data_IF_959118190441
#
_entry.id   IF_959118190441
#
_cell.length_a   1.000
_cell.length_b   1.000
_cell.length_c   1.000
_cell.angle_alpha   90.00
_cell.angle_beta   90.00
_cell.angle_gamma   90.00
#
_symmetry.space_group_name_H-M   'P 1'
#
loop_
_entity.id
_entity.type
_entity.pdbx_description
1 polymer ?
#
# COMPACT_ATOMS: atom_id res chain seq x y z
N UNK A 1 7.00 -34.04 -20.54
CA UNK A 1 5.97 -33.87 -21.11
C UNK A 1 5.39 -34.63 -20.36
N UNK A 2 5.03 -35.55 -20.07
CA UNK A 2 4.13 -36.65 -19.20
C UNK A 2 4.06 -36.42 -18.00
N UNK A 3 4.61 -35.66 -17.26
CA UNK A 3 4.21 -35.29 -15.94
C UNK A 3 3.23 -34.10 -16.07
N UNK A 4 3.83 -32.89 -16.80
CA UNK A 4 2.94 -31.47 -17.21
C UNK A 4 1.56 -31.98 -17.58
N UNK A 5 1.12 -33.12 -17.82
CA UNK A 5 -0.11 -33.89 -18.51
C UNK A 5 -0.36 -34.73 -17.57
N UNK A 6 0.10 -34.57 -16.26
CA UNK A 6 -0.94 -35.35 -15.51
C UNK A 6 -2.23 -34.36 -14.69
N UNK A 7 -3.03 -35.37 -14.65
CA UNK A 7 -4.24 -34.70 -13.84
C UNK A 7 -3.99 -34.63 -12.50
N UNK A 8 -2.79 -35.58 -11.53
CA UNK A 8 -2.26 -35.39 -10.29
C UNK A 8 -1.74 -34.21 -10.45
N UNK A 9 -0.71 -33.63 -11.61
CA UNK A 9 0.47 -32.54 -11.53
C UNK A 9 -0.43 -31.59 -11.88
N UNK A 10 -1.96 -31.01 -12.00
CA UNK A 10 -2.84 -30.38 -12.29
C UNK A 10 -3.49 -30.04 -10.49
N UNK A 11 -3.60 -31.17 -9.99
CA UNK A 11 -4.15 -30.96 -8.74
C UNK A 11 -3.02 -30.94 -7.71
N UNK A 12 -2.06 -30.95 -8.08
CA UNK A 12 -1.05 -30.61 -6.77
C UNK A 12 -0.64 -28.51 -7.24
N UNK A 13 -1.24 -28.20 -8.70
CA UNK A 13 -0.94 -27.09 -9.24
C UNK A 13 -1.59 -26.25 -8.20
N UNK A 14 -3.27 -26.67 -8.21
CA UNK A 14 -4.51 -26.40 -7.87
C UNK A 14 -4.21 -26.11 -6.48
N UNK A 15 -3.76 -27.16 -5.89
CA UNK A 15 -3.77 -27.26 -4.17
C UNK A 15 -2.83 -25.78 -3.78
N UNK A 16 -1.12 -25.56 -4.38
CA UNK A 16 -0.62 -24.93 -4.06
C UNK A 16 -1.01 -23.43 -4.81
N UNK A 17 -1.87 -22.98 -5.37
CA UNK A 17 -2.66 -21.65 -5.50
C UNK A 17 -3.30 -21.08 -4.59
N UNK A 18 -4.16 -22.70 -3.95
CA UNK A 18 -5.24 -22.66 -2.55
C UNK A 18 -4.31 -22.31 -1.43
N UNK A 19 -2.69 -23.20 -1.62
CA UNK A 19 -1.89 -22.93 -0.03
C UNK A 19 -1.66 -21.42 -0.13
N UNK A 20 -1.15 -20.86 -1.51
CA UNK A 20 -0.73 -19.25 -1.66
C UNK A 20 -1.54 -18.75 -1.15
N UNK A 21 -2.62 -19.20 -1.21
CA UNK A 21 -4.48 -17.89 -1.09
C UNK A 21 -4.43 -17.46 0.41
N UNK A 22 -4.81 -19.06 0.83
CA UNK A 22 -4.94 -19.38 2.47
C UNK A 22 -3.71 -19.45 3.49
N UNK A 23 -2.41 -19.71 3.11
CA UNK A 23 -1.67 -20.27 4.23
C UNK A 23 -0.92 -19.13 4.55
N UNK A 24 -0.84 -18.95 5.88
CA UNK A 24 0.14 -17.94 6.15
C UNK A 24 1.42 -17.84 5.69
N UNK A 25 1.86 -16.63 5.05
CA UNK A 25 3.90 -16.24 5.34
C UNK A 25 4.30 -17.09 4.60
N UNK A 26 5.40 -17.68 5.02
CA UNK A 26 6.45 -19.36 4.24
C UNK A 26 5.86 -19.96 3.80
N UNK A 27 4.53 -20.69 4.50
CA UNK A 27 3.71 -21.47 4.15
C UNK A 27 2.73 -21.44 2.93
N UNK A 28 2.39 -20.22 2.53
CA UNK A 28 1.91 -19.34 1.62
C UNK A 28 2.88 -19.20 0.68
N UNK A 29 4.15 -18.83 0.67
CA UNK A 29 5.06 -18.74 0.43
C UNK A 29 5.82 -19.82 -0.99
N UNK A 30 6.07 -21.36 0.09
CA UNK A 30 5.72 -22.79 -0.57
C UNK A 30 4.87 -22.92 -1.22
N UNK A 31 3.83 -22.82 -0.92
CA UNK A 31 2.32 -22.90 -2.04
C UNK A 31 3.17 -21.88 -3.05
N UNK A 32 3.39 -20.77 -3.47
CA UNK A 32 3.66 -20.25 -4.88
C UNK A 32 5.09 -20.58 -5.21
N UNK A 33 6.34 -20.81 -4.58
CA UNK A 33 7.05 -21.91 -5.28
C UNK A 33 7.02 -22.97 -6.21
N UNK A 34 5.83 -24.19 -5.59
CA UNK A 34 5.23 -25.22 -6.37
C UNK A 34 4.50 -24.56 -7.29
N UNK A 35 3.84 -23.48 -7.07
CA UNK A 35 2.77 -23.07 -8.21
C UNK A 35 3.60 -22.52 -9.60
N UNK A 36 4.72 -21.47 -9.08
CA UNK A 36 5.60 -21.49 -10.20
C UNK A 36 6.39 -22.15 -10.51
N UNK A 37 6.75 -23.80 -9.89
CA UNK A 37 7.21 -24.97 -10.96
C UNK A 37 6.54 -25.74 -11.74
N UNK A 38 4.74 -25.61 -11.47
CA UNK A 38 4.04 -26.18 -12.23
C UNK A 38 3.30 -25.07 -13.58
N UNK A 39 2.72 -23.71 -13.44
CA UNK A 39 2.98 -22.81 -14.58
C UNK A 39 4.14 -22.92 -15.55
N UNK A 40 5.04 -22.91 -14.89
CA UNK A 40 6.74 -22.95 -15.86
C UNK A 40 6.72 -24.72 -16.34
N UNK A 41 6.12 -25.55 -15.73
CA UNK A 41 6.23 -26.97 -16.46
C UNK A 41 4.91 -27.28 -17.28
N UNK A 42 3.96 -26.43 -17.51
CA UNK A 42 2.81 -26.52 -18.58
C UNK A 42 3.07 -25.71 -19.74
N UNK A 43 4.23 -24.56 -19.96
CA UNK A 43 4.10 -23.69 -20.82
C UNK A 43 4.09 -24.15 -22.04
N UNK A 44 5.67 -24.97 -21.99
CA UNK A 44 5.35 -25.43 -23.65
C UNK A 44 4.56 -26.30 -23.93
N UNK A 45 3.96 -26.95 -23.83
CA UNK A 45 2.63 -27.54 -24.17
C UNK A 45 1.53 -26.89 -24.04
N UNK A 46 1.05 -25.80 -23.36
CA UNK A 46 0.04 -24.47 -23.84
C UNK A 46 0.84 -23.84 -25.20
N UNK A 47 2.06 -23.28 -25.21
CA UNK A 47 2.57 -22.99 -26.11
C UNK A 47 2.26 -23.52 -27.35
N UNK A 48 2.97 -24.95 -27.67
CA UNK A 48 2.54 -25.66 -28.86
C UNK A 48 1.21 -25.85 -29.11
N UNK A 49 0.21 -26.05 -27.96
CA UNK A 49 -1.32 -25.88 -28.33
C UNK A 49 -1.79 -24.84 -29.22
N UNK A 50 -1.59 -23.27 -28.29
CA UNK A 50 -1.69 -21.90 -28.72
C UNK A 50 -0.97 -21.35 -30.80
N UNK A 51 0.17 -22.11 -30.84
CA UNK A 51 0.76 -22.10 -32.12
C UNK A 51 0.06 -22.78 -33.22
N UNK A 52 -0.94 -24.18 -32.70
CA UNK A 52 -1.94 -24.35 -33.92
C UNK A 52 -3.60 -23.92 -34.17
N UNK A 53 -3.57 -22.73 -33.74
CA UNK A 53 -4.72 -22.18 -33.27
C UNK A 53 -4.41 -20.88 -34.25
N UNK A 54 -5.57 -20.66 -35.12
CA UNK A 54 -5.96 -19.48 -35.40
C UNK A 54 -5.35 -18.08 -34.84
N UNK A 55 -3.90 -17.56 -35.37
CA UNK A 55 -3.83 -16.74 -34.15
C UNK A 55 -4.55 -15.70 -33.81
N UNK A 56 -5.31 -15.07 -34.99
CA UNK A 56 -6.89 -13.86 -34.59
C UNK A 56 -7.42 -14.13 -33.38
N UNK A 57 -8.00 -15.49 -33.88
CA UNK A 57 -8.84 -15.90 -32.39
C UNK A 57 -8.42 -16.06 -31.40
N UNK A 58 -7.43 -16.66 -31.73
CA UNK A 58 -6.75 -16.96 -30.69
C UNK A 58 -6.31 -15.72 -29.46
N UNK A 59 -5.32 -14.88 -29.86
CA UNK A 59 -5.15 -13.81 -29.64
C UNK A 59 -6.40 -12.95 -29.22
N UNK A 60 -7.48 -12.49 -29.63
CA UNK A 60 -8.63 -12.24 -29.25
C UNK A 60 -9.59 -12.63 -27.77
N UNK A 61 -9.69 -14.24 -27.90
CA UNK A 61 -10.17 -14.77 -26.85
C UNK A 61 -9.16 -14.87 -25.59
N UNK A 62 -7.56 -14.36 -25.33
CA UNK A 62 -7.09 -14.50 -24.93
C UNK A 62 -6.72 -13.17 -23.92
N UNK A 63 -7.20 -12.35 -24.86
CA UNK A 63 -7.08 -10.72 -24.28
C UNK A 63 -8.51 -10.33 -23.77
N UNK A 64 -9.59 -11.11 -24.68
CA UNK A 64 -11.01 -10.84 -23.89
C UNK A 64 -11.04 -11.62 -22.37
N UNK A 65 -10.40 -12.90 -22.43
CA UNK A 65 -10.01 -13.98 -21.30
C UNK A 65 -9.69 -12.93 -20.38
N UNK A 66 -8.33 -12.27 -20.33
CA UNK A 66 -6.94 -11.31 -19.20
C UNK A 66 -7.83 -10.68 -18.94
N UNK A 67 -8.78 -9.74 -19.73
CA UNK A 67 -9.74 -8.46 -19.80
C UNK A 67 -10.75 -8.88 -18.60
N UNK A 68 -11.82 -9.73 -19.18
CA UNK A 68 -12.68 -10.38 -17.78
C UNK A 68 -11.73 -10.63 -16.37
N UNK A 69 -10.45 -11.60 -16.05
CA UNK A 69 -9.90 -11.68 -15.33
C UNK A 69 -9.36 -10.34 -14.48
N UNK A 70 -8.95 -9.69 -14.85
CA UNK A 70 -8.05 -8.17 -14.41
C UNK A 70 -9.66 -7.74 -14.13
N UNK A 71 -10.71 -7.49 -14.54
CA UNK A 71 -12.21 -6.70 -14.15
C UNK A 71 -12.68 -7.10 -13.27
N UNK A 72 -12.70 -8.73 -13.23
CA UNK A 72 -13.14 -9.65 -11.78
C UNK A 72 -12.33 -9.57 -10.65
N UNK A 73 -10.82 -9.38 -10.87
CA UNK A 73 -9.70 -8.83 -9.57
C UNK A 73 -10.35 -7.43 -8.82
N UNK A 74 -10.18 -6.44 -10.27
CA UNK A 74 -11.07 -5.10 -9.84
C UNK A 74 -12.17 -5.13 -8.83
N UNK A 75 -13.32 -5.94 -9.47
CA UNK A 75 -14.59 -6.04 -8.79
C UNK A 75 -14.10 -6.76 -7.17
N UNK A 76 -13.21 -7.77 -6.87
CA UNK A 76 -13.41 -7.62 -5.82
C UNK A 76 -12.70 -6.74 -4.44
N UNK A 77 -12.28 -6.05 -5.16
CA UNK A 77 -11.84 -4.63 -4.29
C UNK A 77 -12.70 -3.24 -4.14
N UNK A 78 -13.10 -3.25 -5.48
CA UNK A 78 -13.71 -1.99 -5.75
C UNK A 78 -15.48 -2.45 -6.05
N UNK A 79 -15.74 -3.45 -5.15
CA UNK A 79 -17.06 -3.73 -5.53
C UNK A 79 -17.80 -2.89 -5.05
N UNK A 80 -18.36 -2.28 -3.57
CA UNK A 80 -18.66 -1.10 -3.38
C UNK A 80 -19.26 -0.14 -4.90
N UNK A 81 -18.45 0.43 -5.57
CA UNK A 81 -18.36 1.19 -6.89
C UNK A 81 -18.49 0.52 -8.15
N UNK A 82 -19.29 -0.52 -8.09
CA UNK A 82 -19.10 -0.83 -9.43
C UNK A 82 -20.35 -1.71 -9.72
N UNK A 83 -21.39 -1.19 -10.63
CA UNK A 83 -22.91 -2.52 -10.87
C UNK A 83 -22.48 -4.11 -10.66
N UNK A 84 -22.94 -4.90 -10.35
CA UNK A 84 -22.53 -5.94 -9.47
C UNK A 84 -21.48 -6.59 -8.95
N UNK A 85 -20.52 -5.55 -8.44
CA UNK A 85 -19.21 -6.15 -7.48
C UNK A 85 -19.38 -6.89 -6.43
N UNK A 86 -20.94 -6.78 -6.17
CA UNK A 86 -21.42 -7.17 -4.37
C UNK A 86 -21.67 -8.80 -4.95
N UNK A 87 -21.24 -8.99 -5.95
CA UNK A 87 -21.33 -10.68 -6.07
C UNK A 87 -19.82 -11.36 -6.18
N UNK A 88 -19.09 -10.41 -6.45
CA UNK A 88 -17.85 -11.19 -6.10
C UNK A 88 -17.04 -10.11 -4.82
N UNK A 89 -17.70 -9.76 -3.93
CA UNK A 89 -17.15 -9.13 -2.48
C UNK A 89 -16.37 -10.63 -2.15
N UNK A 90 -15.00 -10.24 -1.49
CA UNK A 90 -14.35 -11.10 -0.94
C UNK A 90 -13.88 -12.30 -1.48
N UNK A 91 -14.66 -12.27 -2.94
CA UNK A 91 -14.40 -13.94 -3.48
C UNK A 91 -13.28 -14.17 -5.06
N UNK A 92 -11.92 -13.34 -4.23
CA UNK A 92 -10.58 -14.02 -5.23
C UNK A 92 -10.68 -15.53 -5.40
N UNK A 93 -11.09 -16.24 -4.59
CA UNK A 93 -11.49 -18.07 -4.59
C UNK A 93 -11.82 -18.01 -6.22
N UNK A 94 -13.26 -17.37 -6.54
CA UNK A 94 -13.96 -18.01 -8.00
C UNK A 94 -13.25 -17.27 -8.88
N UNK A 95 -12.15 -16.49 -8.94
CA UNK A 95 -11.80 -15.87 -10.09
C UNK A 95 -10.38 -17.16 -10.13
N UNK A 96 -9.62 -17.77 -8.89
CA UNK A 96 -8.78 -19.00 -8.91
C UNK A 96 -9.31 -20.17 -9.43
N UNK A 97 -10.19 -20.68 -9.12
CA UNK A 97 -11.11 -21.93 -9.18
C UNK A 97 -11.47 -21.22 -10.79
N UNK A 98 -12.23 -20.20 -11.54
CA UNK A 98 -11.99 -19.95 -12.74
C UNK A 98 -10.89 -20.27 -13.90
N UNK A 99 -10.02 -19.96 -13.18
CA UNK A 99 -8.28 -20.08 -14.02
C UNK A 99 -7.70 -21.28 -13.86
N UNK A 100 -7.80 -21.91 -12.42
CA UNK A 100 -7.32 -23.73 -12.47
C UNK A 100 -8.46 -24.21 -13.58
N UNK A 101 -9.84 -24.17 -13.66
CA UNK A 101 -10.39 -24.64 -14.55
C UNK A 101 -10.32 -24.76 -16.39
N UNK A 102 -10.17 -23.37 -16.10
CA UNK A 102 -9.74 -22.96 -17.36
C UNK A 102 -8.65 -23.72 -18.09
N UNK A 103 -7.07 -23.89 -17.68
CA UNK A 103 -6.34 -24.45 -17.15
C UNK A 103 -6.29 -25.90 -17.31
N UNK A 104 -7.37 -26.64 -16.55
CA UNK A 104 -7.84 -27.46 -16.57
C UNK A 104 -8.49 -28.12 -18.40
N UNK A 105 -9.30 -27.43 -18.47
CA UNK A 105 -10.03 -27.96 -19.81
C UNK A 105 -8.94 -27.60 -21.10
N UNK A 106 -8.29 -26.67 -20.87
CA UNK A 106 -7.14 -26.33 -21.79
C UNK A 106 -6.21 -27.64 -21.61
N UNK A 107 -5.69 -28.14 -21.00
CA UNK A 107 -4.82 -29.22 -21.30
C UNK A 107 -5.53 -30.89 -21.54
N UNK A 108 -7.10 -30.42 -20.80
CA UNK A 108 -7.45 -32.44 -21.11
C UNK A 108 -8.34 -32.40 -21.70
N UNK A 109 -9.27 -31.24 -22.21
CA UNK A 109 -10.66 -31.51 -22.96
C UNK A 109 -10.45 -30.82 -24.56
N UNK A 110 -9.43 -29.95 -24.59
CA UNK A 110 -9.55 -29.35 -26.17
C UNK A 110 -8.90 -30.31 -26.50
N UNK A 111 -9.53 -30.53 -28.02
CA UNK A 111 -9.63 -31.38 -29.01
C UNK A 111 -7.91 -31.26 -29.46
N UNK A 112 -7.72 -32.02 -30.29
CA UNK A 112 -6.59 -32.09 -31.16
C UNK A 112 -6.58 -31.37 -31.94
N UNK A 113 -5.97 -29.62 -32.33
CA UNK A 113 -6.15 -29.16 -33.59
C UNK A 113 -5.20 -29.98 -35.01
N UNK A 114 -5.93 -29.63 -35.70
CA UNK A 114 -5.59 -30.14 -37.13
C UNK A 114 -3.84 -29.81 -37.07
N UNK A 115 -3.05 -31.07 -37.22
CA UNK A 115 -1.80 -30.88 -37.89
C UNK A 115 -1.59 -30.28 -38.75
N UNK A 116 -2.32 -29.88 -39.64
CA UNK A 116 -1.87 -29.65 -41.28
C UNK A 116 -1.64 -27.85 -41.10
N UNK A 117 -1.66 -27.09 -40.01
CA UNK A 117 -1.74 -25.41 -39.56
C UNK A 117 -0.66 -25.48 -38.61
N UNK A 118 0.16 -24.40 -38.79
CA UNK A 118 1.01 -23.80 -37.69
C UNK A 118 1.10 -22.24 -37.81
N UNK A 119 0.87 -21.78 -36.79
CA UNK A 119 0.39 -20.09 -36.95
C UNK A 119 2.09 -19.53 -37.63
N UNK A 120 3.14 -20.12 -36.68
CA UNK A 120 4.54 -19.88 -36.90
C UNK A 120 5.20 -20.85 -37.80
N UNK A 121 6.07 -20.37 -38.87
CA UNK A 121 6.59 -21.12 -39.70
C UNK A 121 7.60 -22.30 -39.10
N UNK A 122 7.41 -23.59 -39.35
CA UNK A 122 8.14 -24.40 -38.57
C UNK A 122 9.59 -24.40 -38.85
N UNK A 123 10.56 -23.68 -38.04
CA UNK A 123 11.73 -23.43 -38.14
C UNK A 123 12.36 -24.96 -38.25
N UNK A 124 13.14 -25.05 -39.71
CA UNK A 124 14.07 -26.44 -39.44
C UNK A 124 14.97 -26.44 -38.18
N UNK A 125 14.68 -27.57 -37.29
CA UNK A 125 15.54 -27.83 -36.23
C UNK A 125 17.29 -27.62 -36.80
N UNK A 126 17.29 -27.17 -36.59
CA UNK A 126 19.17 -26.02 -36.44
C UNK A 126 19.20 -27.18 -35.30
N UNK A 127 19.92 -28.50 -35.11
CA UNK A 127 20.46 -29.23 -33.94
C UNK A 127 20.85 -28.12 -32.79
N UNK A 128 20.66 -27.33 -31.85
CA UNK A 128 21.56 -26.46 -31.23
C UNK A 128 22.06 -27.54 -30.46
N UNK A 129 23.32 -27.76 -29.72
CA UNK A 129 23.46 -29.13 -29.28
C UNK A 129 23.10 -28.94 -27.47
N UNK A 130 22.56 -29.32 -26.83
CA UNK A 130 21.79 -29.89 -25.66
C UNK A 130 22.87 -28.90 -24.83
N UNK A 131 24.29 -29.38 -24.95
CA UNK A 131 25.45 -28.97 -23.98
C UNK A 131 25.54 -27.17 -24.06
N UNK A 132 24.81 -26.74 -25.21
CA UNK A 132 24.97 -25.43 -25.36
C UNK A 132 23.66 -24.58 -24.60
N UNK A 133 23.01 -25.28 -25.04
CA UNK A 133 21.21 -24.91 -24.28
C UNK A 133 21.59 -25.11 -22.68
N UNK A 134 22.29 -26.27 -21.89
CA UNK A 134 22.35 -26.20 -20.44
C UNK A 134 23.59 -25.23 -20.12
N UNK A 135 24.94 -24.71 -20.85
CA UNK A 135 25.34 -23.83 -20.76
C UNK A 135 24.91 -22.18 -20.52
N UNK A 136 24.20 -22.38 -21.70
CA UNK A 136 23.69 -20.70 -21.62
C UNK A 136 22.45 -20.40 -20.48
N UNK A 137 22.08 -21.44 -19.95
CA UNK A 137 20.76 -21.56 -18.81
C UNK A 137 21.74 -21.63 -18.05
N UNK A 138 22.70 -22.11 -17.48
CA UNK A 138 23.67 -21.80 -16.26
C UNK A 138 24.20 -20.60 -16.16
N UNK A 139 24.85 -20.00 -17.15
CA UNK A 139 25.29 -18.59 -17.28
C UNK A 139 23.82 -17.34 -17.04
N UNK A 140 22.84 -18.05 -17.41
CA UNK A 140 21.79 -17.20 -17.26
C UNK A 140 21.57 -17.02 -15.62
N UNK A 141 21.49 -18.44 -14.88
CA UNK A 141 21.93 -18.65 -13.58
C UNK A 141 22.45 -17.62 -13.18
N UNK A 142 23.85 -18.23 -13.49
CA UNK A 142 24.80 -17.39 -12.28
C UNK A 142 24.29 -16.07 -12.79
N UNK A 143 23.66 -15.49 -13.27
CA UNK A 143 24.20 -13.64 -13.93
C UNK A 143 23.20 -13.14 -13.08
N UNK A 144 21.99 -14.11 -12.71
CA UNK A 144 20.70 -13.79 -12.03
C UNK A 144 21.14 -13.96 -10.58
N UNK A 145 21.65 -14.78 -9.99
CA UNK A 145 22.27 -15.40 -8.40
C UNK A 145 23.45 -14.03 -7.98
N UNK A 146 24.39 -13.79 -9.55
CA UNK A 146 25.55 -12.66 -8.95
C UNK A 146 24.43 -11.42 -8.79
N UNK A 147 23.36 -11.02 -9.69
CA UNK A 147 23.11 -10.18 -9.09
C UNK A 147 22.05 -10.28 -8.08
N UNK A 148 21.70 -11.28 -7.60
CA UNK A 148 20.84 -11.02 -6.19
C UNK A 148 21.92 -10.75 -5.34
N UNK A 149 23.58 -11.28 -5.63
CA UNK A 149 24.49 -11.37 -4.36
C UNK A 149 25.10 -9.75 -4.42
N UNK A 150 24.77 -8.96 -5.28
CA UNK A 150 25.31 -7.79 -5.55
C UNK A 150 23.92 -6.90 -4.70
N UNK A 151 22.94 -7.66 -4.57
CA UNK A 151 21.97 -6.71 -3.94
C UNK A 151 21.32 -7.06 -2.47
N UNK A 152 22.18 -8.20 -2.03
CA UNK A 152 22.35 -8.31 -0.42
C UNK A 152 23.17 -7.26 0.23
N UNK A 153 23.51 -6.36 0.03
CA UNK A 153 23.98 -5.43 1.05
C UNK A 153 22.83 -4.41 1.68
N UNK A 154 22.89 -4.70 2.90
CA UNK A 154 22.39 -4.34 4.03
C UNK A 154 21.46 -3.14 3.15
N UNK A 155 20.10 -2.44 3.34
CA UNK A 155 19.71 -1.28 3.29
C UNK A 155 20.25 -0.31 3.98
N UNK A 156 20.67 1.08 3.46
CA UNK A 156 21.04 1.85 4.67
C UNK A 156 20.19 3.01 4.80
N UNK A 157 19.42 2.65 5.75
CA UNK A 157 18.30 3.48 7.14
C UNK A 157 18.96 5.10 6.67
N UNK A 158 18.12 5.76 6.81
CA UNK A 158 18.58 7.00 6.42
C UNK A 158 18.15 7.58 7.78
N UNK A 159 18.87 8.18 9.37
CA UNK A 159 18.97 8.46 9.90
C UNK A 159 17.82 9.39 10.25
N UNK A 160 16.98 9.56 11.41
CA UNK A 160 16.32 10.81 11.48
C UNK A 160 17.05 11.88 11.87
N UNK A 161 16.41 13.02 11.35
CA UNK A 161 16.89 14.14 11.43
C UNK A 161 17.06 14.72 13.17
N UNK A 162 17.74 14.62 13.68
CA UNK A 162 17.48 14.90 15.11
C UNK A 162 18.30 16.12 15.74
N UNK A 163 17.34 16.78 15.32
CA UNK A 163 17.70 18.69 16.12
C UNK A 163 17.80 18.25 17.58
N UNK A 164 16.72 18.02 17.91
CA UNK A 164 16.42 17.60 19.52
C UNK A 164 16.25 16.17 19.79
N UNK A 165 16.54 15.68 21.24
CA UNK A 165 15.98 14.36 21.45
C UNK A 165 14.61 14.65 22.36
N UNK A 166 13.90 13.37 21.34
CA UNK A 166 12.36 13.09 21.47
C UNK A 166 11.59 14.25 20.41
N UNK A 167 12.11 14.65 19.51
CA UNK A 167 11.03 15.19 18.87
C UNK A 167 11.23 14.66 17.12
N UNK A 168 10.48 14.49 17.10
CA UNK A 168 9.84 13.72 15.63
C UNK A 168 8.53 13.89 14.73
N UNK A 169 8.86 13.96 13.39
CA UNK A 169 7.65 14.51 12.71
C UNK A 169 6.87 13.58 11.88
N UNK A 170 5.31 13.45 11.80
CA UNK A 170 4.86 12.56 11.18
C UNK A 170 3.65 13.16 10.39
N UNK A 171 3.57 12.28 9.01
CA UNK A 171 2.83 12.95 7.92
C UNK A 171 2.39 11.71 7.46
N UNK A 172 1.35 12.35 6.70
CA UNK A 172 -0.20 11.68 6.33
C UNK A 172 -0.39 11.80 5.12
N UNK A 173 -0.51 10.81 4.09
CA UNK A 173 -1.22 11.45 2.49
C UNK A 173 -1.55 10.00 1.66
N UNK A 174 -2.92 10.54 1.41
CA UNK A 174 -3.56 9.32 -0.05
C UNK A 174 -2.92 9.23 -0.63
N UNK A 175 -2.19 7.85 -1.66
CA UNK A 175 -0.97 8.27 -2.23
C UNK A 175 -1.63 7.74 -3.95
N UNK A 176 -2.91 7.58 -3.78
CA UNK A 176 -3.76 7.29 -4.77
C UNK A 176 -2.79 5.74 -5.53
N UNK A 177 -2.32 5.23 -5.22
CA UNK A 177 -1.73 3.33 -5.55
C UNK A 177 -0.35 4.47 -6.44
N UNK A 178 -0.09 5.50 -6.19
CA UNK A 178 1.37 6.13 -6.87
C UNK A 178 0.92 6.33 -8.16
N UNK A 179 -0.04 6.83 -8.62
CA UNK A 179 -0.61 7.81 -9.59
C UNK A 179 -0.77 9.24 -9.66
N UNK A 180 -0.55 9.69 -10.08
CA UNK A 180 -0.59 11.50 -10.46
C UNK A 180 -2.16 11.23 -10.75
N UNK A 181 -2.39 12.97 -11.24
CA UNK A 181 -4.14 13.34 -11.52
C UNK A 181 -4.39 13.14 -12.85
N UNK A 182 -3.30 12.59 -13.24
CA UNK A 182 -3.43 12.57 -14.91
C UNK A 182 -3.68 10.87 -14.85
N UNK A 183 -3.31 9.79 -13.82
CA UNK A 183 -2.87 8.45 -14.28
C UNK A 183 -1.65 8.13 -14.63
N UNK A 184 -0.92 9.40 -14.40
CA UNK A 184 1.10 8.44 -14.67
C UNK A 184 1.24 8.13 -13.80
N UNK A 185 2.17 6.85 -13.72
CA UNK A 185 3.22 6.98 -12.15
C UNK A 185 4.11 7.67 -11.91
N UNK A 186 3.95 8.37 -10.79
CA UNK A 186 4.34 9.21 -9.88
C UNK A 186 5.51 9.03 -8.92
N UNK A 187 6.20 7.78 -8.34
CA UNK A 187 7.02 7.05 -7.14
C UNK A 187 8.61 7.99 -7.28
N UNK A 188 9.03 8.37 -8.36
CA UNK A 188 9.87 9.56 -8.13
C UNK A 188 9.51 11.25 -7.93
N UNK A 189 8.20 11.33 -8.21
CA UNK A 189 7.99 13.13 -7.64
C UNK A 189 7.29 12.66 -6.15
N UNK A 190 7.30 11.62 -6.16
CA UNK A 190 6.55 11.35 -4.53
C UNK A 190 7.25 11.30 -3.69
N UNK A 191 8.42 10.31 -4.00
CA UNK A 191 9.72 10.40 -3.20
C UNK A 191 10.61 11.41 -3.01
N UNK A 192 10.54 12.22 -3.63
CA UNK A 192 10.91 13.65 -3.59
C UNK A 192 10.08 14.65 -3.13
N UNK A 193 8.51 14.33 -2.82
CA UNK A 193 8.01 15.15 -2.63
C UNK A 193 8.10 14.82 -0.61
N UNK A 194 8.16 13.62 -0.18
CA UNK A 194 8.15 12.92 0.72
C UNK A 194 9.34 13.32 1.57
N UNK A 195 10.77 13.30 0.79
CA UNK A 195 11.74 13.73 1.45
C UNK A 195 11.76 15.28 1.51
N UNK A 196 11.39 16.25 0.58
CA UNK A 196 11.28 17.50 0.67
C UNK A 196 10.43 17.68 2.03
N UNK A 197 9.35 16.95 2.41
CA UNK A 197 8.85 16.95 3.86
C UNK A 197 9.63 17.16 5.26
N UNK A 198 10.49 15.81 5.02
CA UNK A 198 11.60 15.85 5.97
C UNK A 198 10.95 14.86 6.88
N UNK A 199 9.95 14.14 6.86
CA UNK A 199 8.69 13.56 7.89
C UNK A 199 9.47 12.20 7.96
N UNK A 200 9.72 11.81 9.46
CA UNK A 200 10.48 10.87 10.11
C UNK A 200 9.14 9.39 9.94
N UNK A 201 8.17 9.98 10.07
CA UNK A 201 7.25 8.74 10.02
C UNK A 201 6.21 9.39 8.90
N UNK A 202 6.17 8.31 8.10
CA UNK A 202 5.06 8.65 6.95
C UNK A 202 4.01 7.61 6.90
N UNK A 203 2.58 8.11 7.09
CA UNK A 203 1.55 6.95 6.12
C UNK A 203 1.31 7.30 5.00
N UNK A 204 1.41 6.23 3.70
CA UNK A 204 0.50 6.53 2.66
C UNK A 204 -1.05 5.87 2.74
N UNK A 205 -1.38 6.59 2.37
CA UNK A 205 -3.07 5.96 2.44
C UNK A 205 -3.39 5.37 1.03
N UNK A 206 -4.60 4.34 0.55
CA UNK A 206 -4.79 4.35 -0.74
C UNK A 206 -3.40 3.38 -1.78
N UNK A 207 -2.43 3.02 -0.93
CA UNK A 207 -1.63 2.37 -1.29
C UNK A 207 -1.45 0.98 -1.43
N UNK A 208 -1.94 0.09 -1.65
CA UNK A 208 -2.06 -1.19 -2.19
C UNK A 208 -1.49 -1.21 -3.03
N UNK A 209 -0.15 -2.67 -3.49
CA UNK A 209 0.56 -2.85 -4.01
C UNK A 209 0.92 -4.36 -4.55
N UNK A 210 1.19 -4.56 -5.59
CA UNK A 210 1.29 -5.91 -6.10
C UNK A 210 -0.23 -7.02 -6.73
N UNK A 211 -1.14 -5.73 -6.54
CA UNK A 211 -2.22 -6.27 -7.92
C UNK A 211 -1.93 -5.86 -9.34
N UNK A 212 -2.35 -6.83 -9.85
CA UNK A 212 -2.18 -7.11 -11.36
C UNK A 212 -2.61 -5.86 -12.10
N UNK A 213 -3.85 -5.09 -11.49
CA UNK A 213 -4.40 -3.79 -12.35
C UNK A 213 -3.60 -2.55 -11.69
N UNK A 214 -2.61 -2.86 -11.01
CA UNK A 214 -1.52 -1.48 -10.36
C UNK A 214 -0.41 -2.02 -10.75
N UNK A 215 -0.74 -2.80 -11.48
CA UNK A 215 0.98 -3.40 -12.77
C UNK A 215 1.78 -4.07 -11.67
N UNK A 216 1.46 -4.73 -10.64
CA UNK A 216 1.89 -5.36 -9.74
C UNK A 216 3.31 -4.89 -9.26
N UNK A 217 3.30 -3.21 -8.73
CA UNK A 217 4.38 -2.95 -8.39
C UNK A 217 4.14 -3.25 -7.06
N UNK A 218 5.77 -3.26 -6.04
CA UNK A 218 5.98 -2.99 -4.85
C UNK A 218 6.00 -1.77 -4.91
N UNK A 219 5.72 -0.84 -3.73
CA UNK A 219 5.71 0.46 -3.88
C UNK A 219 6.33 0.51 -2.71
N UNK A 220 6.21 -0.21 -1.48
CA UNK A 220 6.71 -0.34 -0.01
C UNK A 220 8.26 -0.47 -0.55
N UNK A 221 8.57 -1.63 -1.07
CA UNK A 221 10.05 -1.56 -1.37
C UNK A 221 10.52 -0.68 -1.54
N UNK A 222 9.86 -0.60 -3.15
CA UNK A 222 10.75 0.62 -4.00
C UNK A 222 11.09 2.27 -2.65
N UNK A 223 9.78 2.90 -2.39
CA UNK A 223 9.92 4.06 -1.62
C UNK A 223 10.62 3.65 -0.37
N UNK A 224 10.92 2.15 0.12
CA UNK A 224 11.71 2.23 1.64
C UNK A 224 12.93 2.20 0.96
N UNK A 225 13.76 1.55 -0.23
CA UNK A 225 15.09 1.46 -0.91
C UNK A 225 15.49 2.98 -1.18
N UNK A 226 14.02 3.72 -2.02
CA UNK A 226 14.68 5.45 -2.26
C UNK A 226 15.00 5.79 -1.26
N UNK A 227 14.07 6.23 -0.17
CA UNK A 227 14.02 6.84 1.04
C UNK A 227 14.72 6.26 1.89
N UNK A 228 15.38 5.39 2.23
CA UNK A 228 16.27 4.51 3.01
C UNK A 228 15.69 4.40 4.60
N UNK A 229 14.05 4.12 4.50
CA UNK A 229 13.30 3.97 5.27
C UNK A 229 12.90 2.23 5.47
N UNK A 230 12.41 2.13 7.20
CA UNK A 230 11.49 0.92 7.33
C UNK A 230 10.52 0.77 6.54
N UNK A 231 9.69 -0.17 6.49
CA UNK A 231 8.58 -0.67 5.67
C UNK A 231 7.29 -1.54 6.51
N UNK A 232 6.39 -0.96 6.43
CA UNK A 232 5.54 -1.72 6.75
C UNK A 232 4.14 -1.40 5.77
N UNK A 233 3.47 -2.55 5.46
CA UNK A 233 2.23 -2.43 4.39
C UNK A 233 1.26 -3.42 4.74
N UNK A 234 -0.16 -2.94 4.88
CA UNK A 234 -0.98 -3.81 5.30
C UNK A 234 -2.40 -3.86 5.36
N UNK A 235 -3.35 -4.21 5.43
CA UNK A 235 -3.41 -5.51 5.69
C UNK A 235 -2.80 -6.37 3.97
N UNK A 236 -2.97 -7.34 3.99
CA UNK A 236 -2.03 -7.99 3.05
C UNK A 236 -3.66 -8.11 1.80
N UNK A 237 -2.43 -8.02 0.61
CA UNK A 237 -3.38 -7.87 -0.58
C UNK A 237 -4.45 -8.53 -1.13
N UNK A 238 -4.52 -9.76 -0.43
CA UNK A 238 -5.84 -10.71 -0.38
C UNK A 238 -7.10 -10.42 0.21
N UNK A 239 -6.95 -9.24 1.82
CA UNK A 239 -8.38 -8.85 2.15
C UNK A 239 -8.69 -8.24 1.43
N UNK A 240 -8.57 -7.42 0.09
CA UNK A 240 -9.41 -6.95 -1.41
C UNK A 240 -9.75 -5.23 -0.19
N UNK A 241 -8.67 -4.77 0.40
CA UNK A 241 -8.52 -3.36 0.98
C UNK A 241 -7.81 -2.44 -0.11
N UNK A 242 -7.75 -1.16 -0.22
CA UNK A 242 -6.99 -0.44 -0.80
C UNK A 242 -5.60 -0.10 0.17
N UNK A 243 -5.23 -1.33 1.18
CA UNK A 243 -4.11 -0.93 1.80
C UNK A 243 -3.16 0.27 2.22
N UNK A 244 -2.42 0.65 3.38
CA UNK A 244 -1.69 1.50 3.97
C UNK A 244 -0.44 0.96 4.27
N UNK A 245 0.35 2.09 3.98
CA UNK A 245 1.78 1.62 4.22
C UNK A 245 2.31 2.68 4.88
N UNK A 246 3.30 2.19 5.68
CA UNK A 246 3.97 2.86 6.71
C UNK A 246 5.38 3.47 6.01
N UNK A 247 5.87 3.81 6.44
CA UNK A 247 7.57 4.13 5.86
C UNK A 247 8.22 5.03 7.33
N UNK A 248 9.20 4.70 7.99
CA UNK A 248 9.76 5.12 9.07
C UNK A 248 11.09 5.50 9.29
N UNK A 249 11.87 6.24 9.44
CA UNK A 249 13.12 6.34 9.67
C UNK A 249 13.60 5.68 10.98
N UNK A 250 12.49 5.51 11.91
CA UNK A 250 13.03 4.57 13.48
C UNK A 250 12.44 3.50 13.00
N UNK A 251 13.11 2.59 13.87
CA UNK A 251 12.82 0.63 13.93
C UNK A 251 11.47 0.73 14.45
N UNK A 252 10.63 -0.15 13.40
CA UNK A 252 9.02 -0.42 13.82
C UNK A 252 9.52 -1.80 14.87
N UNK A 253 8.81 -1.81 15.92
CA UNK A 253 9.41 -2.51 17.00
C UNK A 253 7.56 -3.97 17.21
N UNK A 254 6.66 -3.70 16.70
CA UNK A 254 5.92 -4.01 16.27
C UNK A 254 4.67 -3.31 15.35
N UNK A 255 4.23 -4.70 14.85
CA UNK A 255 2.57 -4.30 14.17
C UNK A 255 1.51 -5.06 14.17
N UNK A 256 0.21 -4.49 13.79
CA UNK A 256 -0.58 -5.34 13.85
C UNK A 256 -1.44 -4.65 12.67
N UNK A 257 -1.81 -5.94 11.93
CA UNK A 257 -3.00 -5.45 10.44
C UNK A 257 -4.28 -5.56 11.23
N UNK A 258 -5.37 -4.64 10.77
CA UNK A 258 -7.08 -4.84 10.83
C UNK A 258 -7.52 -4.75 9.47
N UNK A 259 -8.57 -5.77 9.16
CA UNK A 259 -9.45 -5.32 8.59
C UNK A 259 -10.63 -4.85 9.32
N UNK A 260 -11.39 -3.38 9.09
CA UNK A 260 -11.93 -2.45 9.97
C UNK A 260 -13.63 -3.37 9.81
N UNK A 261 -15.09 -3.21 10.77
CA UNK A 261 -15.47 -3.72 10.68
C UNK A 261 -16.52 -3.28 9.49
N UNK A 262 -17.16 -4.02 9.00
CA UNK A 262 -18.17 -3.18 7.22
C UNK A 262 -18.90 -4.48 7.17
N UNK A 263 -20.08 -4.13 7.31
CA UNK A 263 -21.60 -4.98 7.28
C UNK A 263 -21.79 -5.17 6.10
N UNK A 264 -21.72 -3.92 5.26
CA UNK A 264 -22.48 -3.75 4.14
C UNK A 264 -21.22 -3.05 2.94
N UNK A 265 -20.31 -1.93 3.47
CA UNK A 265 -19.94 -0.71 2.48
C UNK A 265 -18.57 -1.39 2.13
N UNK A 266 -17.98 -0.44 2.58
CA UNK A 266 -16.22 -1.13 1.75
C UNK A 266 -14.89 -1.36 2.99
N UNK A 267 -14.64 -2.27 2.39
CA UNK A 267 -13.71 -3.08 3.31
C UNK A 267 -12.11 -2.07 3.57
N UNK A 268 -12.19 -1.32 4.93
CA UNK A 268 -11.57 -0.48 5.02
C UNK A 268 -10.20 -1.34 6.28
N UNK A 269 -8.84 -0.59 5.56
CA UNK A 269 -7.59 -0.81 6.57
C UNK A 269 -7.39 -0.39 7.43
N UNK A 270 -6.29 -0.79 8.55
CA UNK A 270 -5.87 0.13 9.48
C UNK A 270 -4.85 -0.77 10.11
N UNK A 271 -3.71 0.08 10.27
CA UNK A 271 -2.35 -0.43 11.21
C UNK A 271 -2.45 -0.02 13.11
N UNK A 272 -2.23 -0.77 13.67
CA UNK A 272 -1.66 -0.58 14.84
C UNK A 272 0.00 -1.01 14.83
N UNK A 273 0.70 -0.10 14.74
CA UNK A 273 2.11 -0.32 14.85
C UNK A 273 3.14 0.96 16.47
N UNK A 274 4.04 0.07 16.90
CA UNK A 274 4.57 0.81 17.86
C UNK A 274 6.18 0.85 17.33
N UNK A 275 6.85 2.40 17.64
CA UNK A 275 7.99 2.52 16.73
C UNK A 275 8.88 3.29 17.78
N UNK A 276 10.12 2.92 17.33
CA UNK A 276 11.11 3.45 18.97
C UNK A 276 12.14 4.46 18.32
N UNK A 277 11.37 5.62 18.55
CA UNK A 277 11.69 7.29 18.43
C UNK A 277 13.15 7.45 19.83
N UNK A 278 14.16 6.80 19.19
CA UNK A 278 15.51 7.22 20.19
C UNK A 278 14.86 6.59 21.78
N UNK A 279 15.13 5.22 21.89
CA UNK A 279 15.06 4.46 22.88
C UNK A 279 13.32 4.82 23.69
N UNK A 280 12.48 5.72 22.82
CA UNK A 280 10.71 5.78 23.46
C UNK A 280 9.87 5.12 22.47
N UNK A 281 9.07 4.17 23.08
CA UNK A 281 8.30 3.91 22.45
C UNK A 281 6.97 4.99 21.80
N UNK A 282 6.36 5.01 20.97
CA UNK A 282 5.41 5.53 20.16
C UNK A 282 4.43 5.08 19.57
N UNK A 283 3.27 5.07 19.78
CA UNK A 283 2.19 3.96 19.06
C UNK A 283 1.78 5.00 18.14
N UNK A 284 1.21 4.33 17.10
CA UNK A 284 0.31 5.17 15.97
C UNK A 284 -0.63 4.51 15.33
N UNK A 285 -1.63 4.95 15.45
CA UNK A 285 -3.08 4.27 14.49
C UNK A 285 -3.45 4.54 13.51
N UNK A 286 -2.57 3.64 12.25
CA UNK A 286 -2.90 4.75 11.05
C UNK A 286 -4.16 3.87 10.31
N UNK A 287 -5.31 4.39 9.03
CA UNK A 287 -6.56 4.38 8.83
C UNK A 287 -6.69 4.57 7.74
N UNK A 288 -7.42 4.34 6.58
CA UNK A 288 -8.08 5.06 5.43
C UNK A 288 -9.89 3.79 5.96
N UNK A 289 -10.46 4.98 6.12
CA UNK A 289 -12.34 4.64 6.29
C UNK A 289 -12.85 3.95 5.41
N UNK A 290 -13.88 3.37 5.38
CA UNK A 290 -14.39 3.36 4.12
C UNK A 290 -15.29 4.20 3.41
N UNK A 291 -15.84 4.76 2.09
CA UNK A 291 -16.59 5.73 1.49
C UNK A 291 -17.34 6.23 2.37
N UNK A 292 -18.52 7.05 2.40
CA UNK A 292 -18.98 8.20 3.05
C UNK A 292 -20.66 7.35 3.15
N UNK A 293 -21.14 6.53 2.02
CA UNK A 293 -22.28 5.89 1.74
C UNK A 293 -22.76 4.99 3.00
N UNK A 294 -21.92 4.27 3.68
CA UNK A 294 -22.45 3.04 4.21
C UNK A 294 -22.34 3.78 6.22
N UNK A 295 -23.41 4.59 6.64
CA UNK A 295 -23.60 5.02 7.78
C UNK A 295 -22.53 4.25 9.22
N UNK A 296 -23.41 2.82 8.90
CA UNK A 296 -23.54 1.87 10.04
C UNK A 296 -22.25 1.58 10.22
N UNK A 297 -21.30 1.50 8.91
CA UNK A 297 -19.91 0.72 8.50
C UNK A 297 -19.35 1.96 9.51
N UNK A 298 -18.93 3.20 8.68
CA UNK A 298 -18.08 4.52 9.74
C UNK A 298 -18.11 4.19 11.30
N UNK A 299 -19.60 4.30 11.42
CA UNK A 299 -19.94 4.29 12.65
C UNK A 299 -18.83 3.14 13.52
N UNK A 300 -19.15 2.23 13.01
CA UNK A 300 -18.53 0.32 13.37
C UNK A 300 -16.81 0.86 13.32
N UNK A 301 -16.39 1.08 11.81
CA UNK A 301 -14.98 1.71 12.29
C UNK A 301 -14.55 2.51 12.77
N UNK A 302 -15.48 3.72 13.18
CA UNK A 302 -14.60 4.76 13.92
C UNK A 302 -14.49 4.21 15.46
N UNK A 303 -15.61 3.21 16.06
CA UNK A 303 -15.85 2.73 17.17
C UNK A 303 -14.85 1.60 17.36
N UNK A 304 -13.96 0.93 16.15
CA UNK A 304 -12.96 0.02 16.45
C UNK A 304 -11.86 0.95 16.57
N UNK A 305 -11.60 1.57 15.97
CA UNK A 305 -10.16 2.89 16.05
C UNK A 305 -10.07 3.70 17.34
N UNK A 306 -11.58 4.05 17.98
CA UNK A 306 -11.17 4.82 19.09
C UNK A 306 -10.73 4.05 20.46
N UNK A 307 -11.43 1.94 20.20
CA UNK A 307 -11.03 1.75 21.03
C UNK A 307 -9.31 0.98 20.63
N UNK A 308 -9.00 1.40 19.58
CA UNK A 308 -7.06 0.80 19.64
C UNK A 308 -6.47 1.94 19.94
N UNK A 309 -7.12 2.91 19.93
CA UNK A 309 -6.91 4.56 20.49
C UNK A 309 -6.51 4.37 22.11
N UNK A 310 -7.21 3.91 22.68
CA UNK A 310 -7.81 3.67 24.30
C UNK A 310 -7.19 3.06 24.35
N UNK A 311 -6.47 1.58 24.14
CA UNK A 311 -5.80 0.41 24.36
C UNK A 311 -4.07 0.97 24.32
N UNK A 312 -4.25 1.71 23.86
CA UNK A 312 -2.36 2.37 23.82
C UNK A 312 -2.13 2.79 24.77
N UNK A 313 -0.89 2.16 25.33
CA UNK A 313 -0.11 2.99 26.74
C UNK A 313 0.93 3.55 26.66
N UNK A 314 1.39 3.82 25.25
CA UNK A 314 2.30 4.83 24.88
C UNK A 314 1.83 6.14 24.63
N UNK A 315 2.54 6.94 24.79
CA UNK A 315 2.16 7.76 23.57
C UNK A 315 1.50 8.03 22.28
N UNK A 316 0.49 8.28 21.56
CA UNK A 316 0.01 7.99 20.48
C UNK A 316 -0.06 9.03 19.53
N UNK A 317 -0.09 8.60 18.20
CA UNK A 317 -0.34 9.45 17.42
C UNK A 317 -1.94 8.56 16.10
N UNK A 318 -2.44 9.51 16.43
CA UNK A 318 -3.89 8.54 15.31
C UNK A 318 -2.99 9.62 14.02
N UNK A 319 -3.28 8.39 12.41
CA UNK A 319 -3.06 9.28 11.21
C UNK A 319 -4.06 8.81 10.38
N UNK A 320 -5.52 9.24 10.01
CA UNK A 320 -6.13 8.50 9.35
C UNK A 320 -7.61 9.46 8.48
N UNK A 321 -7.64 8.79 7.37
CA UNK A 321 -8.97 9.29 6.12
C UNK A 321 -9.92 9.02 7.02
N UNK A 322 -10.42 9.68 7.67
CA UNK A 322 -11.71 9.61 8.49
C UNK A 322 -12.91 10.32 7.42
N UNK A 323 -13.69 9.63 6.42
CA UNK A 323 -14.85 10.41 5.58
C UNK A 323 -15.89 11.06 6.36
N UNK A 324 -15.18 11.89 7.38
CA UNK A 324 -16.98 12.38 8.16
C UNK A 324 -15.97 14.47 8.16
N UNK A 325 -16.59 15.11 8.34
CA UNK A 325 -15.91 16.93 9.26
C UNK A 325 -15.60 16.37 10.25
N UNK A 326 -14.98 17.49 10.94
CA UNK A 326 -14.72 18.06 12.30
C UNK A 326 -15.74 18.55 12.58
N UNK A 327 -16.11 17.76 14.28
CA UNK A 327 -17.42 18.22 14.83
C UNK A 327 -18.28 17.10 14.60
N UNK A 328 -18.11 15.92 13.31
CA UNK A 328 -19.09 15.21 13.24
C UNK A 328 -19.04 13.73 14.44
N UNK A 329 -20.37 13.18 14.09
CA UNK A 329 -20.01 11.26 14.86
C UNK A 329 -18.83 11.21 15.26
N UNK A 330 -18.14 10.76 13.96
CA UNK A 330 -17.02 9.69 13.98
C UNK A 330 -15.81 10.73 14.49
N UNK A 331 -15.94 11.40 14.00
CA UNK A 331 -14.68 12.69 14.54
C UNK A 331 -14.65 12.87 16.15
N UNK A 332 -16.18 12.68 16.36
CA UNK A 332 -16.02 12.97 18.22
C UNK A 332 -16.16 11.70 18.73
N UNK A 333 -16.23 10.59 18.28
CA UNK A 333 -16.19 9.01 18.76
C UNK A 333 -14.33 9.19 18.87
N UNK A 334 -14.02 8.90 17.94
CA UNK A 334 -12.44 9.22 17.90
C UNK A 334 -11.46 10.23 19.29
N UNK A 335 -12.03 11.40 18.94
CA UNK A 335 -11.99 12.06 20.44
C UNK A 335 -12.02 11.53 21.77
N UNK A 336 -13.45 11.48 21.92
CA UNK A 336 -13.78 11.27 22.71
C UNK A 336 -13.41 9.76 23.67
N UNK A 337 -13.73 8.71 22.50
CA UNK A 337 -14.03 7.55 23.67
C UNK A 337 -12.14 7.05 23.04
N UNK A 338 -11.76 7.38 21.89
CA UNK A 338 -9.97 7.40 21.71
C UNK A 338 -9.78 7.91 22.99
N UNK A 339 -10.06 9.51 23.18
CA UNK A 339 -8.90 9.69 24.41
C UNK A 339 -8.08 10.32 23.56
N UNK A 340 -7.88 11.28 22.39
CA UNK A 340 -7.13 11.78 21.70
C UNK A 340 -7.67 13.16 21.45
N UNK A 341 -6.81 13.95 21.32
CA UNK A 341 -6.69 15.64 21.12
C UNK A 341 -6.56 16.02 19.50
N UNK A 342 -7.24 16.59 18.92
CA UNK A 342 -6.78 17.20 17.71
C UNK A 342 -5.73 18.16 17.59
N UNK A 343 -4.59 17.59 16.31
CA UNK A 343 -3.69 18.48 16.25
C UNK A 343 -4.25 19.96 16.28
N UNK A 344 -5.36 20.24 15.42
CA UNK A 344 -5.81 21.66 15.06
C UNK A 344 -7.29 21.64 14.85
N UNK A 345 -7.72 22.07 15.97
CA UNK A 345 -9.37 21.89 16.09
C UNK A 345 -10.05 23.00 15.59
N UNK A 346 -9.25 24.06 15.13
CA UNK A 346 -10.20 25.53 14.53
C UNK A 346 -9.77 25.44 13.04
N UNK A 347 -9.05 24.12 12.65
CA UNK A 347 -9.00 24.03 11.29
C UNK A 347 -10.43 23.53 10.87
N UNK A 348 -11.27 23.87 10.27
CA UNK A 348 -12.78 23.59 10.03
C UNK A 348 -12.69 23.49 8.41
N UNK A 349 -11.56 23.34 7.65
CA UNK A 349 -11.32 23.01 6.11
C UNK A 349 -10.52 21.68 5.58
N UNK A 350 -10.44 20.86 6.69
CA UNK A 350 -10.36 19.41 6.85
C UNK A 350 -11.33 18.56 6.47
N UNK A 351 -10.70 17.74 5.06
CA UNK A 351 -11.60 17.04 4.96
C UNK A 351 -11.16 15.74 4.55
N UNK A 352 -11.51 14.02 5.18
CA UNK A 352 -10.85 12.93 5.14
C UNK A 352 -9.21 13.58 5.87
N UNK A 353 -7.87 13.76 6.30
CA UNK A 353 -7.59 13.54 6.71
C UNK A 353 -7.45 14.21 8.03
N UNK A 354 -7.17 13.35 9.09
CA UNK A 354 -6.45 13.72 10.49
C UNK A 354 -5.41 13.51 10.96
N UNK A 355 -4.93 14.36 11.83
CA UNK A 355 -3.72 13.54 13.02
C UNK A 355 -4.35 14.35 14.18
N UNK A 356 -4.70 13.24 14.84
CA UNK A 356 -4.51 12.95 16.45
C UNK A 356 -3.38 12.59 17.15
N UNK A 357 -3.58 13.16 18.25
CA UNK A 357 -2.77 12.55 19.53
C UNK A 357 -2.99 12.57 20.89
N UNK A 358 -2.57 11.67 21.60
CA UNK A 358 -2.15 11.90 23.34
C UNK A 358 -0.62 11.40 23.78
N UNK A 359 -0.64 11.75 25.04
CA UNK A 359 0.85 11.61 25.60
C UNK A 359 1.95 12.80 24.86
N UNK A 360 2.00 13.68 24.05
CA UNK A 360 2.97 14.59 23.27
C UNK A 360 2.56 15.91 23.69
N UNK A 361 3.56 16.61 23.05
CA UNK A 361 3.86 18.19 22.99
C UNK A 361 3.10 18.23 21.72
N UNK A 362 2.42 19.23 20.94
CA UNK A 362 2.62 19.22 19.84
C UNK A 362 3.35 20.66 19.60
N UNK A 363 4.34 20.68 18.49
CA UNK A 363 5.34 21.84 18.10
C UNK A 363 4.81 22.25 17.16
N UNK A 364 4.59 21.90 15.63
CA UNK A 364 4.08 22.23 14.64
C UNK A 364 2.72 21.50 13.76
N UNK A 365 2.10 22.16 12.97
CA UNK A 365 1.10 21.04 11.81
C UNK A 365 0.96 22.50 10.52
N UNK A 366 1.70 21.54 9.31
CA UNK A 366 1.25 22.04 7.95
C UNK A 366 0.68 21.28 7.06
N UNK A 367 0.21 21.94 6.00
CA UNK A 367 -0.99 21.56 4.93
C UNK A 367 0.27 21.47 4.15
N UNK A 368 0.51 20.74 2.88
CA UNK A 368 0.91 21.04 1.37
C UNK A 368 0.26 20.58 0.42
N UNK A 369 0.31 21.45 -0.25
CA UNK A 369 -0.91 21.09 -1.89
C UNK A 369 -0.56 19.96 -2.64
N UNK A 370 -1.29 19.46 -3.08
CA UNK A 370 -1.09 18.06 -3.50
C UNK A 370 -0.29 18.11 -5.11
N UNK A 371 -0.11 19.51 -5.70
CA UNK A 371 1.03 19.85 -6.29
C UNK A 371 0.42 18.87 -7.85
N UNK A 372 -0.57 18.73 -8.22
CA UNK A 372 -1.42 17.53 -8.97
C UNK A 372 -0.74 15.67 -8.49
N UNK A 373 0.19 15.56 -7.61
CA UNK A 373 0.34 14.13 -7.65
C UNK A 373 -0.40 13.66 -6.68
N UNK A 374 -1.69 14.08 -5.91
CA UNK A 374 -2.73 13.26 -5.75
C UNK A 374 -3.71 13.90 -5.89
N UNK A 375 -5.33 13.72 -5.58
CA UNK A 375 -6.23 14.67 -5.04
C UNK A 375 -6.37 15.49 -3.51
N UNK A 376 -5.52 14.32 -2.78
CA UNK A 376 -5.68 14.81 -1.41
C UNK A 376 -4.23 15.43 -0.87
N UNK A 377 -4.61 16.91 -0.40
CA UNK A 377 -3.24 17.30 0.16
C UNK A 377 -2.56 16.23 1.16
N UNK A 378 -1.30 16.85 1.45
CA UNK A 378 -0.61 16.97 2.78
C UNK A 378 -0.85 17.02 3.69
N UNK A 379 -0.63 15.96 5.16
CA UNK A 379 -0.99 16.58 6.11
C UNK A 379 0.49 16.32 6.66
N UNK A 380 0.96 17.19 7.85
CA UNK A 380 2.36 16.65 8.64
C UNK A 380 2.40 17.40 10.02
N UNK A 381 2.64 16.75 11.29
CA UNK A 381 2.69 17.27 12.53
C UNK A 381 4.25 17.28 12.56
N UNK A 382 4.33 17.95 14.30
CA UNK A 382 6.06 17.87 14.67
C UNK A 382 5.24 17.60 15.80
N UNK A 383 6.04 16.90 16.92
CA UNK A 383 5.71 16.43 18.05
C UNK A 383 6.89 16.32 18.82
N UNK A 384 6.71 16.73 20.27
CA UNK A 384 7.85 16.56 21.45
C UNK A 384 7.37 15.20 22.21
N UNK A 385 8.17 14.12 22.49
CA UNK A 385 7.93 13.17 23.57
C UNK A 385 8.12 13.75 24.99
N UNK A 386 7.39 13.85 25.87
CA UNK A 386 7.66 14.57 27.53
C UNK A 386 8.82 13.60 28.02
N UNK A 387 9.65 14.27 28.71
CA UNK A 387 10.50 14.14 29.77
C UNK A 387 10.17 12.74 31.12
N UNK A 388 8.87 13.23 30.79
CA UNK A 388 8.09 12.81 32.54
C UNK A 388 6.33 13.04 32.07
N UNK A 389 5.91 11.89 31.26
CA UNK A 389 4.78 11.55 30.88
C UNK A 389 3.32 11.95 32.29
N UNK A 390 3.43 11.52 33.14
CA UNK A 390 2.86 11.47 34.08
C UNK A 390 2.28 13.31 34.27
N UNK A 391 3.47 13.83 34.32
CA UNK A 391 3.36 15.74 34.46
C UNK A 391 3.47 16.96 33.42
N UNK A 392 3.25 16.36 32.34
CA UNK A 392 3.59 17.42 31.02
C UNK A 392 2.15 18.22 30.80
N UNK A 393 2.28 19.36 30.46
CA UNK A 393 1.50 20.09 29.62
C UNK A 393 1.74 20.26 28.28
N UNK A 394 0.99 19.73 27.82
CA UNK A 394 1.30 20.34 25.85
C UNK A 394 0.70 21.46 25.57
N UNK A 395 1.33 22.22 24.38
CA UNK A 395 1.61 23.23 23.73
C UNK A 395 0.20 23.81 23.08
N UNK A 396 -0.14 25.05 23.55
CA UNK A 396 -1.85 25.42 22.80
C UNK A 396 -2.17 26.72 22.18
N UNK A 397 -0.91 27.30 22.52
CA UNK A 397 -0.76 28.90 22.33
C UNK A 397 -0.10 28.94 20.73
N UNK A 398 -1.16 29.48 20.39
CA UNK A 398 -0.82 29.50 18.49
C UNK A 398 0.12 30.21 17.71
N UNK A 399 0.91 29.97 17.10
CA UNK A 399 1.19 31.23 16.08
C UNK A 399 1.62 30.77 15.20
N UNK A 400 1.20 31.75 13.86
CA UNK A 400 1.77 31.22 12.41
C UNK A 400 3.22 32.31 12.46
N UNK A 401 3.88 32.72 13.14
CA UNK A 401 4.82 33.46 13.12
C UNK A 401 5.91 32.41 12.83
N UNK A 402 6.65 32.42 12.12
CA UNK A 402 7.68 31.48 12.66
C UNK A 402 9.41 32.00 13.16
N UNK A 403 9.11 33.06 13.47
CA UNK A 403 10.53 33.73 14.19
C UNK A 403 10.09 33.67 15.40
N UNK A 404 8.65 33.49 16.29
CA UNK A 404 8.79 33.04 17.70
C UNK A 404 8.66 31.59 17.84
N UNK A 405 9.40 30.43 17.08
CA UNK A 405 9.83 29.58 17.42
C UNK A 405 10.84 29.23 17.12
N UNK A 406 11.94 28.00 17.67
CA UNK A 406 13.13 27.90 17.13
C UNK A 406 13.08 27.25 15.76
N UNK A 407 14.14 27.30 15.07
CA UNK A 407 14.76 26.92 13.64
C UNK A 407 14.47 25.49 13.52
N UNK A 408 14.50 24.41 14.31
CA UNK A 408 14.29 23.19 14.48
C UNK A 408 12.80 22.84 14.31
N UNK A 409 11.91 23.58 14.56
CA UNK A 409 10.45 22.94 14.71
C UNK A 409 9.98 23.83 13.04
N UNK A 410 10.48 24.86 12.67
CA UNK A 410 10.14 24.80 11.03
C UNK A 410 10.43 23.79 9.76
N UNK A 411 8.84 24.31 9.59
CA UNK A 411 8.89 23.08 8.46
C UNK A 411 9.79 23.43 6.83
N UNK A 412 10.09 22.72 5.69
CA UNK A 412 10.48 22.87 4.77
C UNK A 412 10.52 24.19 3.94
N UNK A 413 11.21 25.68 3.93
CA UNK A 413 10.83 26.81 3.29
C UNK A 413 10.63 26.42 1.90
N UNK A 414 11.17 25.22 1.25
CA UNK A 414 11.09 24.98 -0.28
C UNK A 414 9.39 25.31 -0.73
N UNK A 415 8.53 24.91 0.56
CA UNK A 415 7.08 25.29 0.41
C UNK A 415 6.21 26.68 0.29
N UNK A 416 7.41 27.12 0.59
CA UNK A 416 6.77 28.78 0.45
C UNK A 416 6.48 29.65 1.68
N UNK A 417 5.80 30.75 1.45
CA UNK A 417 4.46 30.90 2.63
C UNK A 417 3.20 30.37 2.03
N UNK A 418 2.22 30.48 3.35
CA UNK A 418 1.22 29.85 2.90
C UNK A 418 0.30 30.18 1.94
N UNK A 419 -0.80 29.95 1.38
CA UNK A 419 -1.98 30.26 0.18
C UNK A 419 -3.06 30.09 1.23
N UNK A 420 -3.79 31.44 1.51
CA UNK A 420 -5.23 31.22 2.06
C UNK A 420 -6.36 30.32 1.21
N UNK A 421 -6.91 29.53 1.41
CA UNK A 421 -8.29 28.75 0.82
C UNK A 421 -7.38 27.80 0.04
N UNK A 422 -8.60 26.93 -0.46
CA UNK A 422 -8.16 26.19 -1.47
C UNK A 422 -7.67 26.66 -2.73
N UNK A 423 -6.02 26.18 -2.84
CA UNK A 423 -5.44 26.08 -4.04
C UNK A 423 -5.41 24.95 -4.69
N UNK A 424 -5.29 25.07 -6.25
CA UNK A 424 -4.58 24.33 -7.38
C UNK A 424 -3.15 24.28 -8.06
N UNK A 425 -2.58 24.45 -7.51
CA UNK A 425 -0.89 24.69 -8.02
C UNK A 425 -0.38 23.57 -8.73
N UNK A 426 0.42 23.79 -9.59
CA UNK A 426 1.07 22.77 -10.17
C UNK A 426 2.49 22.57 -9.33
N UNK A 427 3.21 23.23 -8.48
CA UNK A 427 4.08 23.05 -7.37
C UNK A 427 3.24 22.70 -5.93
N UNK A 428 4.39 22.33 -5.18
CA UNK A 428 3.50 22.20 -3.50
C UNK A 428 4.04 23.30 -2.80
N UNK A 429 2.71 23.94 -2.22
CA UNK A 429 2.77 25.14 -1.48
C UNK A 429 2.16 24.87 0.21
N UNK A 430 2.82 25.31 1.01
CA UNK A 430 2.34 25.21 2.16
C UNK A 430 0.55 26.24 1.87
N UNK A 431 -0.61 25.49 2.51
CA UNK A 431 -1.71 25.54 2.10
C UNK A 431 -2.10 25.85 3.31
N UNK A 432 -3.69 26.56 2.96
CA UNK A 432 -5.14 27.20 4.14
C UNK A 432 -3.83 28.56 5.18
N UNK A 433 -4.18 28.11 6.30
CA UNK A 433 -3.95 28.91 7.37
C UNK A 433 -2.43 28.36 7.73
N UNK A 434 -1.33 27.44 7.33
CA UNK A 434 -0.32 26.80 7.61
C UNK A 434 0.76 26.85 6.64
N UNK A 435 1.95 26.77 7.34
CA UNK A 435 2.33 26.65 8.94
C UNK A 435 1.61 27.05 10.02
N UNK A 436 1.51 26.55 11.15
CA UNK A 436 1.32 26.67 12.44
C UNK A 436 2.10 25.75 13.57
N UNK A 437 2.59 26.56 14.67
CA UNK A 437 3.27 26.37 15.32
C UNK A 437 2.38 26.53 16.50
N UNK A 438 3.28 25.81 17.61
CA UNK A 438 2.52 25.89 19.09
C UNK A 438 3.37 26.20 20.14
N UNK A 439 3.18 26.77 21.15
CA UNK A 439 3.97 27.63 21.90
C UNK A 439 3.53 26.76 23.28
N UNK A 440 4.53 26.70 24.38
CA UNK A 440 4.14 26.07 25.47
C UNK A 440 3.25 27.62 26.37
#
# INVERSE_FOLDING_TARGET
RHVAQSKIWWLIGALSLAGLYYLPTYQGYTGGLVLAVYTMSIWPEMADRVSRCPPARSLLVAIVTYLVEIFFFVWTVAYNFVPGGVYTREHTDYLMAAVMLGIFVGLFVGKSFDQSFTALPVIEKKRISLSKVHLLLGLILCSGLAGFATRYRQQEFSPPSQAEPGEFSAMIWTYHFGYDNRGWPSLERSAKLINETGADFVTLLESDASKPFLGNNDLGMWLGEKLGMYVDFGPATKTHTWGNLILSKYPIVKSTHHLLPSPHGELAPAITVTVDVGGRHVDFVVTHMGNDRDILDRKLQAKFLANELKQSKNPVVFLGYVTSAPGSRDYHELLTNGNVKDIDETDRDRWCEYIMYRGLQKLGYARITHGGLSDTEVQIAKFHIPDNPENYKDNTRLTTDPSKVDSHVHFNKRFGSFHRGHGYFSDHKFHMSTPKYFLP
#
